data_IF_684483396712
#
_entry.id   IF_684483396712
#
_cell.length_a   1.000
_cell.length_b   1.000
_cell.length_c   1.000
_cell.angle_alpha   90.00
_cell.angle_beta   90.00
_cell.angle_gamma   90.00
#
_symmetry.space_group_name_H-M   'P 1'
#
loop_
_entity.id
_entity.type
_entity.pdbx_description
1 polymer ?
#
# COMPACT_ATOMS: atom_id res chain seq x y z
N UNK A 1 12.17 -10.98 14.25
CA UNK A 1 12.57 -11.37 12.45
C UNK A 1 13.33 -11.19 12.06
N UNK A 2 13.59 -9.87 11.76
CA UNK A 2 14.80 -8.91 11.44
C UNK A 2 16.10 -9.31 11.46
N UNK A 3 16.28 -9.73 12.94
CA UNK A 3 17.75 -9.79 13.63
C UNK A 3 17.89 -11.65 13.32
N UNK A 4 16.55 -12.58 12.97
CA UNK A 4 16.85 -14.00 12.23
C UNK A 4 17.35 -14.03 11.34
N UNK A 5 16.54 -13.02 10.66
CA UNK A 5 16.70 -13.26 8.97
C UNK A 5 18.42 -12.96 8.63
N UNK A 6 18.52 -11.48 9.37
CA UNK A 6 20.19 -11.24 9.17
C UNK A 6 21.32 -11.89 9.44
N UNK A 7 20.79 -13.10 10.98
CA UNK A 7 21.73 -14.10 11.31
C UNK A 7 21.90 -15.25 10.68
N UNK A 8 20.90 -15.56 9.74
CA UNK A 8 20.40 -16.84 8.49
C UNK A 8 21.44 -16.24 7.34
N UNK A 9 21.45 -14.68 6.77
CA UNK A 9 22.41 -14.26 5.82
C UNK A 9 23.40 -14.12 6.37
N UNK A 10 24.03 -13.97 7.15
CA UNK A 10 25.72 -13.59 7.71
C UNK A 10 26.00 -15.21 7.97
N UNK A 11 25.36 -16.49 8.44
CA UNK A 11 25.34 -17.85 8.55
C UNK A 11 26.07 -18.22 6.88
N UNK A 12 25.22 -17.96 5.78
CA UNK A 12 25.09 -18.19 4.73
C UNK A 12 26.24 -17.71 3.90
N UNK A 13 27.01 -16.38 4.66
CA UNK A 13 28.25 -16.23 3.93
C UNK A 13 29.46 -16.96 4.60
N UNK A 14 28.91 -17.17 5.90
CA UNK A 14 30.43 -17.84 6.61
C UNK A 14 30.67 -19.28 6.27
N UNK A 15 29.79 -19.57 6.09
CA UNK A 15 29.32 -21.15 5.62
C UNK A 15 29.94 -21.30 3.80
N UNK A 16 30.36 -20.22 3.27
CA UNK A 16 30.01 -19.87 1.82
C UNK A 16 29.23 -20.46 0.74
N UNK A 17 28.00 -20.52 1.75
CA UNK A 17 26.72 -20.99 0.76
C UNK A 17 26.64 -19.88 -0.32
N UNK A 18 26.62 -18.92 0.25
CA UNK A 18 26.46 -17.11 -0.98
C UNK A 18 27.63 -16.64 -0.95
N UNK A 19 28.47 -16.07 -2.01
CA UNK A 19 29.57 -14.96 -1.99
C UNK A 19 29.18 -14.19 -1.27
N UNK A 20 29.37 -13.09 -0.87
CA UNK A 20 29.30 -11.59 -0.45
C UNK A 20 29.45 -10.94 -1.34
N UNK A 21 29.63 -10.89 -2.53
CA UNK A 21 29.47 -10.39 -3.98
C UNK A 21 27.88 -10.51 -4.17
N UNK A 22 27.37 -12.22 -3.91
CA UNK A 22 25.89 -12.24 -4.91
C UNK A 22 24.61 -10.81 -3.88
N UNK A 23 24.87 -11.05 -2.23
CA UNK A 23 24.21 -10.33 -1.52
C UNK A 23 24.15 -8.98 -2.29
N UNK A 24 25.25 -8.32 -2.35
CA UNK A 24 25.29 -6.85 -2.61
C UNK A 24 24.18 -6.59 -4.02
N UNK A 25 24.98 -7.69 -4.71
CA UNK A 25 23.62 -7.47 -5.91
C UNK A 25 22.68 -8.25 -6.26
N UNK A 26 22.18 -8.79 -5.21
CA UNK A 26 21.03 -9.38 -4.71
C UNK A 26 19.88 -8.13 -3.80
N UNK A 27 20.54 -7.25 -3.33
CA UNK A 27 19.93 -6.15 -2.90
C UNK A 27 19.47 -4.96 -4.50
N UNK A 28 17.87 -5.04 -3.84
CA UNK A 28 16.78 -4.12 -4.55
C UNK A 28 17.66 -2.78 -4.27
N UNK A 29 18.47 -2.09 -4.39
CA UNK A 29 18.76 -0.62 -4.08
C UNK A 29 18.13 -0.09 -4.74
N UNK A 30 17.33 -0.04 -5.41
CA UNK A 30 16.22 1.23 -6.36
C UNK A 30 15.32 0.67 -5.04
N UNK A 31 14.69 0.18 -3.96
CA UNK A 31 13.29 -0.04 -3.23
C UNK A 31 14.31 0.75 -2.15
N UNK A 32 15.09 0.59 -1.93
CA UNK A 32 16.10 1.39 -0.31
C UNK A 32 16.14 2.64 -0.46
N UNK A 33 16.60 3.23 -1.37
CA UNK A 33 16.73 3.93 -2.44
C UNK A 33 15.14 5.21 -2.04
N UNK A 34 14.44 4.44 -2.52
CA UNK A 34 12.82 4.98 -3.02
C UNK A 34 12.20 5.07 -1.17
N UNK A 35 12.73 4.48 -0.88
CA UNK A 35 12.07 4.11 1.03
C UNK A 35 12.33 5.59 1.59
N UNK A 36 14.12 5.50 1.51
CA UNK A 36 15.07 6.62 2.55
C UNK A 36 14.51 7.81 1.81
N UNK A 37 13.74 8.19 0.39
CA UNK A 37 13.67 9.02 0.02
C UNK A 37 11.81 9.96 0.33
N UNK A 38 11.39 8.57 0.88
CA UNK A 38 9.78 8.56 0.76
C UNK A 38 9.10 8.80 2.23
N UNK A 39 10.15 7.68 3.46
CA UNK A 39 9.88 8.17 4.89
C UNK A 39 10.22 9.52 5.29
N UNK A 40 10.91 10.56 4.41
CA UNK A 40 10.99 11.73 5.50
C UNK A 40 9.94 12.83 4.57
N UNK A 41 9.10 12.35 3.63
CA UNK A 41 8.04 13.22 2.90
C UNK A 41 6.81 12.54 3.76
N UNK A 42 6.60 10.91 3.95
CA UNK A 42 5.61 11.06 4.66
C UNK A 42 5.33 11.93 5.96
N UNK A 43 6.68 11.69 6.96
CA UNK A 43 7.14 12.38 7.78
C UNK A 43 6.29 13.93 7.63
N UNK A 44 6.99 14.94 6.80
CA UNK A 44 7.02 15.57 6.54
C UNK A 44 5.61 16.24 5.68
N UNK A 45 4.62 15.14 5.57
CA UNK A 45 3.71 15.78 5.90
C UNK A 45 2.51 15.48 6.89
N UNK A 46 2.96 14.74 7.65
CA UNK A 46 2.37 14.65 9.05
C UNK A 46 2.36 15.72 9.69
N UNK A 47 3.96 15.92 9.73
CA UNK A 47 4.29 16.95 10.76
C UNK A 47 3.41 18.38 10.43
N UNK A 48 3.51 18.63 9.07
CA UNK A 48 3.00 19.78 8.50
C UNK A 48 1.22 19.59 8.52
N UNK A 49 0.88 18.52 9.25
CA UNK A 49 -0.55 18.40 9.67
C UNK A 49 -1.43 18.29 7.81
N UNK A 50 -0.22 17.86 6.96
CA UNK A 50 -1.67 17.52 5.91
C UNK A 50 -1.93 16.35 5.37
N UNK A 51 -1.66 15.43 6.24
CA UNK A 51 -2.22 14.02 6.92
C UNK A 51 -3.51 14.53 7.61
N UNK A 52 -3.48 15.19 8.42
CA UNK A 52 -4.87 15.68 9.12
C UNK A 52 -5.78 16.50 8.14
N UNK A 53 -5.43 17.00 7.38
CA UNK A 53 -6.10 17.91 6.57
C UNK A 53 -6.96 17.23 5.67
N UNK A 54 -6.21 15.87 4.82
CA UNK A 54 -6.69 14.99 3.67
C UNK A 54 -7.99 14.06 4.74
N UNK A 55 -7.55 13.72 5.88
CA UNK A 55 -7.95 12.81 6.79
C UNK A 55 -9.49 13.77 7.05
N UNK A 56 -9.52 14.87 7.55
CA UNK A 56 -10.39 15.96 7.97
C UNK A 56 -11.45 16.56 6.37
N UNK A 57 -10.89 16.23 5.37
CA UNK A 57 -11.77 16.57 4.04
C UNK A 57 -12.37 15.12 3.68
N UNK A 58 -11.33 13.89 4.07
CA UNK A 58 -12.18 12.73 3.39
C UNK A 58 -13.41 12.97 4.86
N UNK A 59 -13.49 12.50 6.09
CA UNK A 59 -14.21 12.56 6.95
C UNK A 59 -15.67 13.73 6.76
N UNK A 60 -15.28 14.94 6.69
CA UNK A 60 -16.05 15.70 6.37
C UNK A 60 -17.25 15.62 5.11
N UNK A 61 -16.24 15.05 4.24
CA UNK A 61 -17.12 14.39 2.98
C UNK A 61 -18.04 13.28 3.20
N UNK A 62 -17.33 12.70 4.40
CA UNK A 62 -18.45 11.51 4.78
C UNK A 62 -19.32 11.70 5.82
N UNK A 63 -19.89 13.10 6.46
CA UNK A 63 -20.25 13.33 7.36
C UNK A 63 -21.44 12.71 7.44
N UNK A 64 -22.07 12.58 8.34
CA UNK A 64 -23.20 11.71 8.61
C UNK A 64 -23.15 9.82 8.11
N UNK A 65 -22.22 9.33 7.84
CA UNK A 65 -21.74 8.07 7.17
C UNK A 65 -21.16 6.85 8.64
N UNK A 66 -21.45 5.93 8.10
CA UNK A 66 -20.39 4.94 9.29
C UNK A 66 -19.01 4.98 8.84
N UNK A 67 -18.52 4.87 9.93
CA UNK A 67 -16.43 4.23 9.76
C UNK A 67 -16.56 3.46 8.82
N UNK A 68 -17.33 2.16 8.14
CA UNK A 68 -17.40 1.32 7.51
C UNK A 68 -17.34 2.15 6.13
N UNK A 69 -18.32 2.82 5.90
CA UNK A 69 -18.44 3.80 4.55
C UNK A 69 -16.91 5.12 4.27
N UNK A 70 -16.62 5.15 5.68
CA UNK A 70 -15.21 6.47 5.73
C UNK A 70 -14.27 5.14 5.23
N UNK A 71 -13.70 3.78 5.66
CA UNK A 71 -12.99 2.68 5.35
C UNK A 71 -13.22 2.43 4.01
N UNK A 72 -14.38 1.88 3.54
CA UNK A 72 -14.33 2.03 2.17
C UNK A 72 -14.11 2.80 1.26
N UNK A 73 -14.39 4.41 1.19
CA UNK A 73 -14.14 5.49 0.79
C UNK A 73 -12.48 5.51 0.40
N UNK A 74 -11.56 5.62 1.53
CA UNK A 74 -10.27 5.22 2.18
C UNK A 74 -9.77 4.23 1.35
N UNK A 75 -10.33 2.63 0.92
CA UNK A 75 -9.92 1.91 0.53
C UNK A 75 -10.01 1.80 -0.91
N UNK A 76 -11.02 2.64 -1.44
CA UNK A 76 -10.63 2.83 -2.94
C UNK A 76 -9.69 4.06 -2.99
N UNK A 77 -9.85 5.20 -2.36
CA UNK A 77 -8.65 6.21 -3.15
C UNK A 77 -7.50 5.53 -3.06
N UNK A 78 -7.15 5.16 -2.24
CA UNK A 78 -5.71 4.31 -1.86
C UNK A 78 -5.45 3.55 -2.73
N UNK A 79 -6.49 2.99 -3.37
CA UNK A 79 -6.18 1.41 -4.89
C UNK A 79 -5.73 2.57 -6.04
N UNK A 80 -6.89 3.77 -6.41
CA UNK A 80 -6.82 4.62 -7.17
C UNK A 80 -5.21 5.23 -7.20
N UNK A 81 -4.56 5.27 -5.71
CA UNK A 81 -3.49 6.14 -5.76
C UNK A 81 -2.06 4.85 -6.31
N UNK A 82 -2.76 3.72 -5.65
CA UNK A 82 -1.42 2.97 -6.59
C UNK A 82 -1.58 2.41 -7.76
N UNK A 83 -2.72 2.30 -8.75
CA UNK A 83 -2.44 2.38 -9.87
C UNK A 83 -1.73 3.54 -10.83
N UNK A 84 -1.55 4.70 -9.74
CA UNK A 84 -0.79 5.77 -10.45
C UNK A 84 0.95 5.92 -9.69
N UNK A 85 0.77 5.62 -8.51
CA UNK A 85 1.73 5.38 -7.66
C UNK A 85 2.40 3.46 -7.54
N UNK A 86 3.95 3.49 -6.86
CA UNK A 86 4.15 2.30 -6.54
C UNK A 86 3.12 1.59 -4.98
N UNK A 87 3.13 0.46 -4.83
CA UNK A 87 2.61 0.23 -3.43
C UNK A 87 3.19 0.26 -2.44
N UNK A 88 4.47 0.30 -2.46
CA UNK A 88 5.29 0.90 -1.28
C UNK A 88 5.13 2.66 -1.15
N UNK A 89 5.30 3.27 -2.21
CA UNK A 89 5.09 5.50 -1.82
C UNK A 89 3.56 5.20 -1.09
N UNK A 90 2.68 3.98 -1.86
CA UNK A 90 0.77 4.23 -1.59
C UNK A 90 0.64 4.03 -0.22
N UNK A 91 1.06 3.14 -0.42
CA UNK A 91 1.08 2.40 1.59
C UNK A 91 1.44 3.40 2.65
N UNK A 92 2.84 4.24 2.54
CA UNK A 92 3.60 5.15 3.45
C UNK A 92 2.95 6.62 3.47
N UNK A 93 2.08 6.94 2.40
CA UNK A 93 1.22 8.24 2.42
C UNK A 93 0.12 7.65 3.12
N UNK A 94 -0.51 6.35 2.60
CA UNK A 94 -1.93 6.03 3.28
C UNK A 94 -2.33 5.99 4.99
N UNK A 95 -1.46 5.28 4.80
CA UNK A 95 -0.82 4.98 6.62
C UNK A 95 -1.40 6.02 7.24
N UNK A 96 -0.62 7.05 7.91
CA UNK A 96 -1.19 8.10 8.13
C UNK A 96 -2.51 8.63 8.10
N UNK A 97 -2.30 8.91 7.18
CA UNK A 97 -4.09 9.68 6.91
C UNK A 97 -5.29 8.30 7.45
N UNK A 98 -4.47 7.12 7.35
CA UNK A 98 -5.77 6.10 7.85
C UNK A 98 -5.81 6.07 9.42
N UNK A 99 -4.78 6.82 10.25
CA UNK A 99 -4.46 6.65 11.16
C UNK A 99 -5.36 8.26 12.39
N UNK A 100 -5.10 9.03 11.64
CA UNK A 100 -5.68 10.46 11.64
C UNK A 100 -7.19 10.06 11.68
N UNK A 101 -7.42 9.78 10.46
CA UNK A 101 -9.15 9.07 10.06
C UNK A 101 -9.48 7.95 11.47
N UNK A 102 -9.07 7.35 11.75
CA UNK A 102 -9.20 6.52 12.81
C UNK A 102 -9.03 6.98 14.20
N UNK A 103 -8.52 8.29 14.49
CA UNK A 103 -8.49 8.95 15.59
C UNK A 103 -9.78 10.24 15.37
N UNK A 104 -10.26 10.77 14.47
CA UNK A 104 -10.94 11.67 13.99
C UNK A 104 -12.33 10.79 14.57
N UNK A 105 -12.58 9.62 14.26
CA UNK A 105 -14.00 8.73 14.11
C UNK A 105 -13.66 7.82 15.50
N UNK A 106 -12.47 8.21 16.74
CA UNK A 106 -12.59 7.43 17.86
C UNK A 106 -12.82 5.91 17.43
N UNK A 107 -12.62 5.10 16.62
CA UNK A 107 -12.59 3.98 16.42
C UNK A 107 -10.98 3.52 15.88
N UNK A 108 -11.06 2.11 15.90
CA UNK A 108 -9.82 1.05 15.96
C UNK A 108 -8.93 1.44 14.87
N UNK A 109 -7.28 1.98 14.81
CA UNK A 109 -7.00 2.01 13.57
C UNK A 109 -6.71 0.89 12.49
N UNK A 110 -6.81 -0.77 13.02
CA UNK A 110 -6.25 -1.65 12.84
C UNK A 110 -7.42 -1.92 11.51
N UNK A 111 -8.45 -1.65 11.53
CA UNK A 111 -9.39 -2.10 10.13
C UNK A 111 -8.70 -1.18 9.11
N UNK A 112 -8.74 0.08 9.31
CA UNK A 112 -8.20 1.10 8.50
C UNK A 112 -6.86 1.28 8.17
N UNK A 113 -5.96 0.66 8.96
CA UNK A 113 -4.44 0.53 8.81
C UNK A 113 -4.41 -1.02 7.72
N UNK A 114 -5.39 -1.99 8.24
CA UNK A 114 -5.63 -3.28 6.89
C UNK A 114 -5.82 -2.71 5.77
N UNK A 115 -7.03 -1.96 5.21
CA UNK A 115 -7.81 -1.47 4.44
C UNK A 115 -6.76 -1.01 3.61
N UNK A 116 -5.41 0.26 3.91
CA UNK A 116 -4.63 0.46 3.47
C UNK A 116 -3.47 -0.53 2.92
N UNK A 117 -3.50 -1.27 3.34
CA UNK A 117 -2.22 -2.76 3.28
C UNK A 117 -2.96 -3.52 1.63
N UNK A 118 -3.88 -3.84 2.24
CA UNK A 118 -5.05 -4.60 1.00
C UNK A 118 -4.61 -3.50 -0.05
N UNK A 119 -5.32 -2.50 -0.23
CA UNK A 119 -5.44 -1.37 -1.44
C UNK A 119 -4.40 -1.06 -1.90
N UNK A 120 -2.88 -0.98 -1.57
CA UNK A 120 -1.86 -0.49 -2.11
C UNK A 120 -1.10 -1.24 -3.32
N UNK A 121 -1.88 -2.78 -2.31
CA UNK A 121 -1.51 -3.92 -2.89
C UNK A 121 -2.56 -4.54 -4.41
N UNK A 122 -2.97 -3.17 -4.97
CA UNK A 122 -4.42 -4.21 -5.51
C UNK A 122 -4.02 -2.36 -6.83
N UNK A 123 -2.86 -2.55 -7.28
CA UNK A 123 -2.94 -1.82 -8.56
C UNK A 123 -3.48 -2.56 -9.83
N UNK A 124 -4.28 -2.54 -10.02
CA UNK A 124 -5.06 -3.70 -11.61
C UNK A 124 -5.99 -2.40 -12.23
N UNK A 125 -5.76 -1.26 -12.60
CA UNK A 125 -6.74 -0.63 -13.40
C UNK A 125 -5.41 -0.03 -14.50
N UNK A 126 -4.34 -0.19 -14.30
CA UNK A 126 -3.05 0.39 -14.99
C UNK A 126 -1.61 -0.30 -14.70
N UNK A 127 -1.07 -0.41 -15.60
CA UNK A 127 0.19 -1.45 -16.17
C UNK A 127 1.39 -0.44 -15.06
N UNK A 128 1.21 0.60 -14.75
CA UNK A 128 2.49 1.17 -13.91
C UNK A 128 2.49 1.30 -12.21
N UNK A 129 1.38 0.96 -12.11
CA UNK A 129 1.38 0.39 -10.34
C UNK A 129 1.98 -0.55 -10.33
N UNK A 130 2.07 -1.88 -10.72
CA UNK A 130 3.39 -2.98 -10.80
C UNK A 130 3.94 -3.25 -11.53
N UNK A 131 4.97 -3.26 -11.27
CA UNK A 131 6.18 -3.84 -12.20
C UNK A 131 5.97 -5.09 -12.76
N UNK A 132 5.19 -5.94 -12.36
CA UNK A 132 4.44 -7.35 -13.33
C UNK A 132 3.48 -6.97 -14.42
N UNK A 133 2.56 -5.93 -13.97
CA UNK A 133 2.21 -5.54 -15.28
C UNK A 133 2.52 -5.21 -16.43
N UNK A 134 3.83 -4.23 -15.93
CA UNK A 134 4.61 -3.41 -16.70
C UNK A 134 5.44 -4.78 -18.04
N UNK A 135 5.72 -5.36 -17.52
CA UNK A 135 6.70 -6.78 -17.95
C UNK A 135 5.91 -7.50 -18.58
N UNK A 136 4.57 -8.21 -18.35
CA UNK A 136 3.27 -9.11 -19.09
C UNK A 136 2.79 -7.82 -20.27
N UNK A 137 2.77 -6.35 -20.11
CA UNK A 137 2.52 -5.77 -20.64
C UNK A 137 3.11 -6.02 -22.51
N UNK A 138 4.45 -6.21 -22.47
CA UNK A 138 5.09 -6.67 -23.80
C UNK A 138 5.32 -8.27 -24.55
N UNK A 139 5.08 -8.62 -23.57
CA UNK A 139 5.19 -10.28 -23.52
C UNK A 139 3.71 -11.22 -24.11
N UNK A 140 2.50 -10.47 -22.92
CA UNK A 140 1.44 -10.85 -23.74
C UNK A 140 0.85 -9.99 -24.65
N UNK A 141 1.27 -9.23 -25.34
CA UNK A 141 0.65 -8.23 -26.53
C UNK A 141 -0.57 -7.11 -25.76
N UNK A 142 -0.28 -7.03 -24.66
CA UNK A 142 -1.78 -6.05 -23.69
C UNK A 142 -1.13 -4.64 -24.15
N UNK A 143 -2.44 -3.86 -24.37
CA UNK A 143 -2.44 -2.35 -24.61
C UNK A 143 -2.62 -1.95 -23.02
N UNK A 144 -2.07 -0.48 -23.12
CA UNK A 144 -2.61 0.11 -21.53
C UNK A 144 -4.59 0.15 -21.09
N UNK A 145 -5.07 -0.10 -22.32
CA UNK A 145 -6.36 0.21 -22.52
C UNK A 145 -7.18 -1.51 -21.59
N UNK A 146 -6.48 -2.21 -21.89
CA UNK A 146 -7.10 -3.81 -21.57
C UNK A 146 -6.71 -3.88 -20.05
N UNK A 147 -6.16 -3.15 -19.41
CA UNK A 147 -5.50 -3.09 -17.75
C UNK A 147 -6.96 -2.95 -16.93
N UNK A 148 -7.41 -1.59 -17.25
CA UNK A 148 -8.99 -1.31 -16.68
C UNK A 148 -10.18 -1.97 -16.95
N UNK A 149 -9.83 -3.19 -18.12
CA UNK A 149 -11.06 -3.63 -18.27
C UNK A 149 -11.27 -5.03 -17.66
N UNK A 150 -9.87 -5.68 -17.15
CA UNK A 150 -10.09 -7.06 -16.25
C UNK A 150 -9.63 -6.00 -14.36
N UNK A 151 -9.01 -4.87 -14.90
CA UNK A 151 -9.07 -4.45 -13.12
C UNK A 151 -10.37 -3.88 -12.85
N UNK A 152 -11.02 -3.10 -12.96
CA UNK A 152 -12.07 -2.54 -12.38
C UNK A 152 -12.84 -3.35 -12.10
N UNK A 153 -13.56 -4.79 -12.51
CA UNK A 153 -14.05 -6.00 -11.88
C UNK A 153 -13.11 -6.84 -10.75
N UNK A 154 -12.08 -6.62 -10.75
CA UNK A 154 -11.12 -7.34 -9.95
C UNK A 154 -11.02 -5.96 -8.93
N UNK A 155 -11.39 -4.85 -8.59
CA UNK A 155 -11.07 -3.65 -7.73
C UNK A 155 -12.49 -3.63 -6.82
N UNK A 156 -13.40 -4.09 -7.66
CA UNK A 156 -14.80 -4.12 -7.33
C UNK A 156 -15.05 -5.17 -6.16
N UNK A 157 -14.59 -6.61 -6.87
CA UNK A 157 -14.59 -7.63 -5.97
C UNK A 157 -13.76 -7.44 -4.32
N UNK A 158 -12.39 -6.84 -4.97
CA UNK A 158 -11.60 -6.95 -3.67
C UNK A 158 -12.12 -6.13 -2.16
N UNK A 159 -12.63 -4.74 -2.94
CA UNK A 159 -13.58 -4.30 -1.99
C UNK A 159 -14.64 -4.55 -1.10
N UNK A 160 -15.80 -5.30 -2.25
CA UNK A 160 -16.44 -6.58 -1.76
C UNK A 160 -16.41 -7.04 -1.00
N UNK A 161 -15.35 -7.63 -1.32
CA UNK A 161 -15.35 -9.34 0.00
C UNK A 161 -14.16 -8.46 0.98
N UNK A 162 -12.96 -7.65 0.73
CA UNK A 162 -12.12 -7.14 1.95
C UNK A 162 -12.84 -6.49 2.95
N UNK A 163 -13.60 -5.70 2.58
CA UNK A 163 -14.14 -4.36 3.58
C UNK A 163 -14.68 -5.64 4.53
N UNK A 164 -15.91 -6.67 4.31
CA UNK A 164 -16.35 -7.45 5.45
C UNK A 164 -15.08 -8.26 5.94
N UNK A 165 -14.35 -9.21 5.32
CA UNK A 165 -13.38 -9.46 6.04
C UNK A 165 -12.41 -9.17 6.96
N UNK A 166 -11.85 -7.63 6.43
CA UNK A 166 -11.57 -6.88 7.49
C UNK A 166 -12.03 -6.39 8.61
N UNK A 167 -13.50 -6.39 8.30
CA UNK A 167 -14.38 -5.91 9.44
C UNK A 167 -14.56 -7.32 10.19
N UNK A 168 -14.36 -8.09 10.00
CA UNK A 168 -14.51 -9.63 10.56
C UNK A 168 -13.08 -9.86 11.27
N UNK A 169 -12.29 -9.78 10.86
CA UNK A 169 -10.94 -10.31 11.25
C UNK A 169 -10.34 -8.80 12.74
N UNK A 170 -10.94 -7.59 12.28
CA UNK A 170 -10.40 -6.43 13.09
C UNK A 170 -11.74 -5.45 12.69
N UNK A 171 -12.41 -5.52 13.92
CA UNK A 171 -13.46 -4.79 14.36
C UNK A 171 -13.42 -3.13 14.84
N UNK A 172 -14.26 -2.70 14.56
CA UNK A 172 -13.86 -0.88 14.40
C UNK A 172 -14.53 -0.67 15.67
#
# INVERSE_FOLDING_TARGET
>A
LTVALGCVVALYVLFGIVPLREIYTSVEWSVIVLLAALIPIGTALETSGGTALIAGAIVSLSAGYSAVVVLTILMIVTMTLSDVMNNTATAVIAAPIAIDIATTLQVSPDPFLMAVAVAASCAFLTPIGHKNNTLIMGAGGYQFGDYWRMGLPLEILVVGVGVPTILIFWPL
#
